data_IF_407127507378
#
_entry.id   IF_407127507378
#
_cell.length_a   1.000
_cell.length_b   1.000
_cell.length_c   1.000
_cell.angle_alpha   90.00
_cell.angle_beta   90.00
_cell.angle_gamma   90.00
#
_symmetry.space_group_name_H-M   'P 1'
#
loop_
_entity.id
_entity.type
_entity.pdbx_description
1 polymer ?
#
# COMPACT_ATOMS: atom_id res chain seq x y z
N UNK A 1 -37.30 20.40 2.49
CA UNK A 1 -36.34 19.48 2.78
C UNK A 1 -36.76 18.70 1.56
N UNK A 2 -35.48 18.73 0.49
CA UNK A 2 -35.67 18.46 -1.00
C UNK A 2 -34.74 17.21 -0.47
N UNK A 3 -35.37 15.88 -0.89
CA UNK A 3 -34.73 14.35 -0.56
C UNK A 3 -34.64 14.38 -2.04
N UNK A 4 -33.63 14.45 -2.60
CA UNK A 4 -33.17 14.06 -4.17
C UNK A 4 -33.07 12.38 -4.40
N UNK A 5 -34.54 11.64 -4.53
CA UNK A 5 -34.20 10.43 -5.58
C UNK A 5 -33.56 10.56 -6.50
N UNK A 6 -32.10 10.16 -6.33
CA UNK A 6 -31.42 9.89 -7.42
C UNK A 6 -31.46 8.43 -7.88
N UNK A 7 -32.06 8.42 -8.81
CA UNK A 7 -32.50 6.68 -9.33
C UNK A 7 -31.41 6.25 -10.80
N UNK A 8 -30.67 5.10 -10.05
CA UNK A 8 -30.13 4.54 -11.27
C UNK A 8 -29.33 4.96 -12.46
N UNK A 9 -28.18 4.37 -12.19
CA UNK A 9 -26.84 3.76 -13.41
C UNK A 9 -25.88 3.47 -12.37
N UNK A 10 -25.75 1.67 -12.49
CA UNK A 10 -24.66 1.20 -12.01
C UNK A 10 -24.01 1.58 -10.37
N UNK A 11 -23.67 0.31 -9.99
CA UNK A 11 -23.64 0.12 -8.15
C UNK A 11 -22.40 0.49 -7.53
N UNK A 12 -22.20 2.40 -8.28
CA UNK A 12 -21.08 2.50 -8.06
C UNK A 12 -21.40 4.28 -7.76
N UNK A 13 -21.26 5.20 -6.99
CA UNK A 13 -21.52 6.53 -6.84
C UNK A 13 -20.45 7.39 -7.17
N UNK A 14 -20.44 8.27 -8.47
CA UNK A 14 -18.99 9.24 -8.87
C UNK A 14 -19.12 10.12 -7.41
N UNK A 15 -17.43 10.48 -7.13
CA UNK A 15 -17.18 11.67 -6.25
C UNK A 15 -15.67 11.97 -6.97
N UNK A 16 -16.38 13.73 -7.23
CA UNK A 16 -15.26 14.38 -7.36
C UNK A 16 -14.16 13.89 -8.02
N UNK A 17 -13.96 12.96 -9.31
CA UNK A 17 -12.48 12.44 -9.82
C UNK A 17 -12.42 11.23 -9.38
N UNK A 18 -12.66 11.02 -8.33
CA UNK A 18 -12.65 9.83 -7.98
C UNK A 18 -12.90 8.55 -8.57
N UNK A 19 -12.08 7.02 -8.45
CA UNK A 19 -12.80 6.03 -9.10
C UNK A 19 -14.15 5.60 -7.84
N UNK A 20 -15.09 4.82 -8.52
CA UNK A 20 -16.30 5.11 -8.21
C UNK A 20 -16.33 4.09 -6.90
N UNK A 21 -17.07 4.30 -5.88
CA UNK A 21 -16.95 3.45 -4.66
C UNK A 21 -18.49 2.26 -4.25
N UNK A 22 -18.05 1.41 -4.33
CA UNK A 22 -19.34 0.57 -4.05
C UNK A 22 -19.98 1.09 -2.42
N UNK A 23 -21.25 1.06 -2.50
CA UNK A 23 -22.53 1.41 -1.51
C UNK A 23 -21.76 0.62 -0.06
N UNK A 24 -21.11 -0.13 0.01
CA UNK A 24 -20.50 -0.86 1.13
C UNK A 24 -18.99 -0.10 1.48
N UNK A 25 -18.47 0.77 0.67
CA UNK A 25 -17.42 1.09 1.21
C UNK A 25 -17.35 2.52 1.19
N UNK A 26 -18.57 3.11 0.85
CA UNK A 26 -18.83 4.89 1.92
C UNK A 26 -19.39 5.10 2.85
N UNK A 27 -19.24 3.94 3.34
CA UNK A 27 -19.13 4.04 4.70
C UNK A 27 -17.94 2.94 5.57
N UNK A 28 -16.72 3.31 4.74
CA UNK A 28 -15.65 2.60 5.40
C UNK A 28 -15.19 4.17 6.21
N UNK A 29 -14.41 3.92 7.11
CA UNK A 29 -13.49 5.36 7.88
C UNK A 29 -12.54 5.92 6.46
N UNK A 30 -12.02 7.11 6.20
CA UNK A 30 -10.95 7.80 5.92
C UNK A 30 -9.88 7.54 6.64
N UNK A 31 -8.95 6.88 6.41
CA UNK A 31 -7.75 6.81 6.36
C UNK A 31 -7.15 8.16 6.08
N UNK A 32 -6.75 8.80 7.75
CA UNK A 32 -5.78 10.09 7.79
C UNK A 32 -4.05 9.47 7.78
N UNK A 33 -3.20 10.42 6.93
CA UNK A 33 -1.37 10.18 7.31
C UNK A 33 -1.12 10.04 8.03
N UNK A 34 -1.64 10.96 8.96
CA UNK A 34 -1.21 11.31 10.37
C UNK A 34 -1.66 10.48 11.52
N UNK A 35 -2.79 9.99 11.63
CA UNK A 35 -3.52 9.23 12.47
C UNK A 35 -3.04 7.67 12.60
N UNK A 36 -2.79 6.95 13.96
CA UNK A 36 -2.62 5.94 14.30
C UNK A 36 -3.65 4.71 13.58
N UNK A 37 -3.09 3.69 12.81
CA UNK A 37 -3.05 3.00 11.76
C UNK A 37 -3.44 1.35 12.64
N UNK A 38 -4.69 1.28 12.18
CA UNK A 38 -5.22 -0.29 13.37
C UNK A 38 -5.33 -1.00 11.97
N UNK A 39 -5.94 -2.49 12.30
CA UNK A 39 -6.58 -3.79 11.42
C UNK A 39 -7.39 -3.31 11.02
N UNK A 40 -8.09 -3.06 9.80
CA UNK A 40 -9.45 -2.71 9.20
C UNK A 40 -9.29 -2.72 7.45
N UNK A 41 -10.10 -1.86 7.35
CA UNK A 41 -10.55 -1.80 5.99
C UNK A 41 -10.61 0.34 6.28
N UNK A 42 -10.40 0.60 4.94
CA UNK A 42 -10.11 2.20 4.87
C UNK A 42 -10.79 2.44 3.24
N UNK A 43 -11.06 3.61 3.32
CA UNK A 43 -10.74 5.01 2.27
C UNK A 43 -9.78 5.75 2.16
N UNK A 44 -8.97 5.49 1.13
CA UNK A 44 -7.70 6.24 0.91
C UNK A 44 -7.78 7.66 0.60
N UNK A 45 -7.03 9.10 0.78
CA UNK A 45 -7.02 10.60 0.67
C UNK A 45 -7.02 10.16 -1.53
N UNK A 46 -6.56 8.95 -1.96
CA UNK A 46 -6.30 8.86 -3.37
C UNK A 46 -7.35 8.41 -3.78
N UNK A 47 -8.57 8.19 -2.91
CA UNK A 47 -10.26 7.80 -3.41
C UNK A 47 -10.16 6.06 -3.41
N UNK A 48 -9.05 5.38 -3.54
CA UNK A 48 -8.66 3.78 -3.20
C UNK A 48 -9.17 3.19 -1.88
N UNK A 49 -9.13 1.57 -1.89
CA UNK A 49 -9.28 1.44 -0.51
C UNK A 49 -8.10 0.64 0.13
N UNK A 50 -7.59 1.12 1.31
CA UNK A 50 -6.80 -0.06 1.96
C UNK A 50 -7.52 -0.79 3.20
N UNK A 51 -6.64 -1.86 2.52
CA UNK A 51 -6.82 -3.66 3.87
C UNK A 51 -5.81 -3.34 4.47
N UNK A 52 -5.87 -3.78 5.99
CA UNK A 52 -5.40 -4.30 6.68
C UNK A 52 -5.41 -5.42 7.48
N UNK A 53 -5.41 -6.17 7.15
CA UNK A 53 -5.64 -7.82 7.70
C UNK A 53 -4.45 -7.89 8.93
N UNK A 54 -4.96 -8.93 10.02
CA UNK A 54 -4.18 -9.32 10.85
C UNK A 54 -3.21 -10.66 10.29
N UNK A 55 -2.02 -10.69 11.10
CA UNK A 55 -1.80 -12.29 10.17
C UNK A 55 -2.31 -12.99 10.30
N UNK A 56 -2.15 -14.12 8.89
CA UNK A 56 -2.94 -15.67 8.98
C UNK A 56 -1.41 -16.41 9.68
N UNK A 57 -0.41 -15.98 9.58
CA UNK A 57 0.77 -16.70 9.37
C UNK A 57 1.36 -15.72 10.44
N UNK A 58 3.09 -16.40 10.81
CA UNK A 58 3.71 -15.82 12.27
C UNK A 58 3.73 -14.61 11.72
N UNK A 59 3.33 -13.14 12.46
CA UNK A 59 4.36 -12.28 12.64
C UNK A 59 4.17 -11.14 11.84
N UNK A 60 3.33 -11.06 10.06
CA UNK A 60 3.31 -10.35 9.11
C UNK A 60 2.10 -9.76 9.00
N UNK A 61 1.29 -8.72 9.39
CA UNK A 61 0.47 -7.85 8.79
C UNK A 61 0.57 -8.03 7.19
N UNK A 62 -0.88 -7.95 6.92
CA UNK A 62 -1.34 -7.92 5.23
C UNK A 62 -1.52 -6.52 4.95
N UNK A 63 -1.51 -5.90 4.01
CA UNK A 63 -1.55 -4.69 3.70
C UNK A 63 -2.17 -4.37 1.85
N UNK A 64 -2.86 -4.51 1.69
CA UNK A 64 -3.67 -4.48 0.59
C UNK A 64 -3.95 -3.13 0.01
N UNK A 65 -3.59 -2.13 -0.74
CA UNK A 65 -3.90 -0.52 -1.61
C UNK A 65 -4.46 -1.23 -2.78
N UNK A 66 -5.68 -1.04 -3.39
CA UNK A 66 -6.59 -1.01 -3.99
C UNK A 66 -7.26 0.48 -4.93
N UNK A 67 -6.64 0.33 -6.17
CA UNK A 67 -7.13 2.16 -6.18
C UNK A 67 -7.48 2.11 -7.46
N UNK A 68 -8.82 0.98 -7.34
CA UNK A 68 -10.16 0.61 -7.86
C UNK A 68 -10.24 1.56 -9.66
N UNK A 69 -8.98 0.89 -10.20
CA UNK A 69 -9.33 1.34 -11.75
C UNK A 69 -8.66 2.67 -11.73
N UNK A 70 -7.75 3.30 -10.78
CA UNK A 70 -8.04 4.80 -11.30
C UNK A 70 -6.51 4.77 -11.87
N UNK A 71 -6.28 4.87 -13.91
CA UNK A 71 -5.45 5.10 -14.33
C UNK A 71 -4.19 6.05 -13.74
N UNK A 72 -4.64 7.19 -13.07
CA UNK A 72 -3.42 7.88 -11.96
C UNK A 72 -2.42 7.38 -11.34
N UNK A 73 -3.34 6.29 -10.63
CA UNK A 73 -2.05 5.72 -9.87
C UNK A 73 -1.26 4.49 -10.37
N UNK A 74 -1.12 4.17 -12.42
CA UNK A 74 -0.31 3.27 -12.49
C UNK A 74 0.65 4.23 -13.40
N UNK A 75 1.10 5.09 -12.78
CA UNK A 75 2.64 5.84 -13.17
C UNK A 75 3.60 5.25 -13.15
N UNK A 76 4.96 5.11 -13.96
CA UNK A 76 6.02 4.47 -13.66
C UNK A 76 7.00 4.91 -13.00
N UNK A 77 6.76 5.80 -11.97
CA UNK A 77 7.32 7.13 -10.96
C UNK A 77 6.60 6.45 -10.01
N UNK A 78 5.20 6.41 -9.61
CA UNK A 78 4.10 5.54 -8.53
C UNK A 78 4.51 3.74 -8.95
N UNK A 79 4.65 3.08 -9.68
CA UNK A 79 4.99 2.18 -9.74
C UNK A 79 6.43 1.65 -8.84
N UNK A 80 7.77 2.57 -9.36
CA UNK A 80 8.97 2.57 -8.78
C UNK A 80 8.50 3.12 -7.19
N UNK A 81 8.21 3.95 -6.81
CA UNK A 81 7.97 3.99 -5.09
C UNK A 81 7.22 2.93 -4.21
N UNK A 82 5.75 2.27 -4.76
CA UNK A 82 5.79 1.06 -4.37
C UNK A 82 6.76 0.15 -4.78
N UNK A 83 7.35 -0.17 -5.61
CA UNK A 83 8.47 -1.33 -5.31
C UNK A 83 9.23 -0.59 -4.14
N UNK A 84 10.02 0.33 -4.29
CA UNK A 84 10.92 1.14 -3.05
C UNK A 84 10.32 0.82 -2.01
N UNK A 85 8.63 0.94 -1.47
CA UNK A 85 8.44 0.55 -0.27
C UNK A 85 8.24 -0.82 0.12
N UNK A 86 8.38 -1.98 -0.89
CA UNK A 86 7.76 -3.37 -1.25
C UNK A 86 9.73 -3.56 -0.61
N UNK A 87 10.40 -3.43 -0.91
CA UNK A 87 11.96 -3.33 -0.82
C UNK A 87 12.20 -3.11 1.00
N UNK A 88 11.55 -1.63 1.22
CA UNK A 88 12.05 -1.45 2.88
C UNK A 88 11.08 -2.33 3.33
N UNK A 89 9.91 -2.70 3.49
CA UNK A 89 9.11 -3.75 3.94
C UNK A 89 10.43 -5.48 3.85
N UNK A 90 10.68 -6.12 2.43
CA UNK A 90 11.55 -7.08 2.74
C UNK A 90 12.96 -6.71 3.89
N UNK A 91 13.82 -5.33 3.29
CA UNK A 91 14.74 -5.43 4.42
C UNK A 91 14.67 -5.47 5.68
N UNK A 92 13.71 -4.56 6.44
CA UNK A 92 12.83 -5.00 7.90
C UNK A 92 12.93 -6.33 8.27
N UNK A 93 12.32 -7.29 7.39
CA UNK A 93 11.99 -8.32 7.46
C UNK A 93 13.03 -9.56 7.46
N UNK A 94 13.84 -9.31 6.72
CA UNK A 94 15.58 -9.42 6.99
C UNK A 94 16.17 -9.48 7.91
N UNK A 95 16.18 -8.13 8.44
CA UNK A 95 16.84 -7.65 9.51
C UNK A 95 16.10 -8.27 10.90
N UNK A 96 14.94 -9.03 10.67
CA UNK A 96 14.49 -9.56 11.90
C UNK A 96 14.69 -10.61 11.37
N UNK A 97 15.42 -11.57 10.81
CA UNK A 97 15.32 -12.89 10.63
C UNK A 97 14.45 -13.46 9.70
N UNK A 98 13.73 -13.11 9.05
CA UNK A 98 12.80 -13.61 8.20
C UNK A 98 13.62 -13.53 7.00
N UNK A 99 13.09 -15.27 5.93
CA UNK A 99 13.20 -15.52 4.75
C UNK A 99 12.33 -15.05 3.64
N UNK A 100 11.09 -14.18 4.22
CA UNK A 100 10.70 -13.82 3.24
C UNK A 100 11.21 -12.54 1.96
N UNK A 101 10.60 -12.32 0.86
CA UNK A 101 10.69 -11.78 -0.26
C UNK A 101 9.88 -10.80 -0.31
N UNK A 102 9.92 -9.58 -0.96
CA UNK A 102 8.97 -8.90 -1.41
C UNK A 102 7.99 -9.21 -2.12
N UNK A 103 6.84 -8.85 -1.59
CA UNK A 103 5.70 -9.69 -2.58
C UNK A 103 4.98 -8.28 -2.81
N UNK A 104 5.57 -8.25 -4.03
CA UNK A 104 5.18 -6.75 -5.05
C UNK A 104 4.10 -7.07 -5.80
N UNK A 105 3.17 -6.83 -5.92
CA UNK A 105 1.83 -6.75 -7.06
C UNK A 105 1.90 -5.67 -7.75
N UNK A 106 1.95 -5.65 -9.17
CA UNK A 106 1.59 -4.63 -10.28
C UNK A 106 0.88 -4.36 -9.99
N UNK A 107 0.32 -3.10 -10.71
CA UNK A 107 -1.39 -2.61 -11.31
C UNK A 107 -2.09 -1.98 -10.49
N UNK A 108 -2.95 -1.93 -10.33
CA UNK A 108 -4.34 -0.93 -9.70
C UNK A 108 -4.54 -1.79 -8.31
N UNK A 109 -4.12 -2.82 -8.37
CA UNK A 109 -4.23 -3.60 -6.72
C UNK A 109 -2.40 -4.13 -6.28
N UNK A 110 -2.23 -2.96 -5.19
CA UNK A 110 -0.64 -3.48 -4.31
C UNK A 110 -1.52 -4.45 -3.40
N UNK A 111 -0.28 -5.37 -2.78
CA UNK A 111 0.23 -5.97 -1.31
C UNK A 111 1.22 -5.80 -1.18
N UNK A 112 1.61 -5.73 0.39
CA UNK A 112 2.89 -5.84 1.09
C UNK A 112 2.51 -6.60 2.13
N UNK A 113 3.70 -7.29 3.09
CA UNK A 113 3.61 -8.12 4.24
C UNK A 113 4.97 -7.61 4.92
N UNK A 114 4.62 -6.70 5.96
CA UNK A 114 4.94 -5.87 7.10
C UNK A 114 5.06 -6.90 8.64
N UNK A 115 6.40 -7.18 8.75
CA UNK A 115 6.10 -7.68 9.71
C UNK A 115 6.39 -6.81 11.45
N UNK A 116 5.45 -7.37 11.98
CA UNK A 116 4.86 -6.69 13.35
C UNK A 116 6.25 -6.66 14.54
N UNK A 117 6.05 -6.22 15.03
CA UNK A 117 7.66 -5.03 15.57
C UNK A 117 8.78 -4.75 14.94
N UNK A 118 9.07 -4.73 13.46
CA UNK A 118 9.83 -4.73 12.68
C UNK A 118 10.05 -2.96 12.14
N UNK A 119 8.98 -2.88 11.84
CA UNK A 119 8.38 -1.30 11.38
C UNK A 119 6.75 -1.18 11.58
N UNK A 120 6.82 -0.28 12.31
CA UNK A 120 5.08 0.10 12.59
C UNK A 120 3.82 0.02 11.50
N UNK A 121 2.98 -0.17 11.49
CA UNK A 121 1.90 0.24 10.49
C UNK A 121 2.06 1.46 10.00
N UNK A 122 2.06 2.36 11.03
CA UNK A 122 1.65 3.37 11.00
C UNK A 122 3.36 4.30 9.71
N UNK A 123 4.46 3.63 10.04
CA UNK A 123 5.63 3.95 9.74
C UNK A 123 5.44 3.74 8.28
N UNK A 124 4.52 2.71 8.15
CA UNK A 124 4.68 1.84 6.37
C UNK A 124 3.73 2.56 5.64
N UNK A 125 1.94 2.49 5.85
CA UNK A 125 1.27 3.10 5.43
C UNK A 125 1.53 4.75 5.08
N UNK A 126 2.13 5.14 5.83
CA UNK A 126 2.26 6.89 5.90
C UNK A 126 3.03 6.94 4.55
N UNK A 127 4.27 6.34 3.90
CA UNK A 127 4.41 6.63 2.86
C UNK A 127 4.02 5.83 1.96
N UNK A 128 3.15 5.12 1.97
CA UNK A 128 1.87 4.74 1.13
C UNK A 128 1.04 5.47 0.50
N UNK A 129 0.29 5.86 1.52
CA UNK A 129 -0.46 7.26 0.92
C UNK A 129 0.01 8.15 0.69
N UNK A 130 1.51 9.35 0.74
CA UNK A 130 2.09 9.49 0.52
C UNK A 130 2.43 9.27 -1.11
N UNK A 131 2.91 8.29 -1.51
CA UNK A 131 2.92 8.30 -3.25
C UNK A 131 1.90 7.72 -3.98
N UNK A 132 0.40 7.42 -3.48
CA UNK A 132 -0.72 7.62 -3.69
C UNK A 132 -0.93 9.18 -4.15
N UNK A 133 -0.50 10.03 -3.13
CA UNK A 133 -0.90 11.68 -3.39
C UNK A 133 -0.05 12.17 -4.06
N UNK A 134 1.26 11.70 -4.78
CA UNK A 134 2.42 11.98 -5.45
C UNK A 134 3.63 12.47 -5.19
N UNK A 135 4.17 12.34 -3.76
CA UNK A 135 5.17 12.46 -2.77
C UNK A 135 5.91 11.38 -2.41
N UNK A 136 7.22 11.02 -3.36
CA UNK A 136 7.83 9.89 -3.57
C UNK A 136 9.04 10.45 -1.93
N UNK A 137 9.30 11.56 -1.23
CA UNK A 137 10.30 11.74 -0.36
C UNK A 137 9.82 10.61 0.66
N UNK A 138 8.43 10.62 1.36
CA UNK A 138 8.41 9.65 2.42
C UNK A 138 8.56 7.86 1.93
N UNK A 139 8.23 7.36 1.10
CA UNK A 139 9.13 6.38 0.29
C UNK A 139 10.65 5.99 0.04
N UNK A 140 11.46 7.20 -0.45
CA UNK A 140 12.94 7.18 -0.93
C UNK A 140 13.65 6.87 0.79
N UNK A 141 13.04 7.89 1.58
CA UNK A 141 13.64 7.93 3.37
C UNK A 141 13.18 6.72 3.91
N UNK A 142 12.51 6.09 4.04
CA UNK A 142 11.94 4.40 4.75
C UNK A 142 12.73 3.50 3.66
N UNK A 143 13.05 3.90 2.74
CA UNK A 143 14.19 2.63 1.84
C UNK A 143 15.44 2.85 2.67
N UNK A 144 15.79 4.19 2.85
CA UNK A 144 17.24 4.63 2.89
C UNK A 144 17.58 4.31 4.33
N UNK A 145 16.68 4.54 5.56
CA UNK A 145 16.77 4.16 6.88
C UNK A 145 16.82 2.60 6.80
N UNK A 146 15.76 1.68 6.15
CA UNK A 146 15.71 0.43 6.16
C UNK A 146 17.46 -0.08 6.12
N UNK A 147 18.17 0.77 4.78
CA UNK A 147 19.47 -0.21 4.26
C UNK A 147 20.76 0.39 5.18
N UNK A 148 20.27 1.70 5.92
CA UNK A 148 21.32 1.84 7.00
C UNK A 148 21.23 0.84 8.64
N UNK A 149 19.84 -0.07 8.53
CA UNK A 149 19.99 -1.09 9.48
C UNK A 149 19.83 -1.93 8.50
N UNK A 150 19.56 -2.35 7.70
CA UNK A 150 19.93 -4.10 7.27
C UNK A 150 20.84 -4.25 6.53
N UNK A 151 21.49 -2.88 5.80
CA UNK A 151 22.51 -3.25 4.47
C UNK A 151 22.08 -3.21 3.45
N UNK A 152 22.36 -3.08 2.10
CA UNK A 152 21.50 -2.46 0.67
C UNK A 152 20.27 -3.88 0.76
N UNK A 153 19.27 -3.64 0.84
CA UNK A 153 18.12 -4.12 0.26
C UNK A 153 17.78 -3.98 -1.44
N UNK A 154 17.99 -5.43 -2.21
CA UNK A 154 18.26 -5.88 -3.49
C UNK A 154 18.28 -4.42 -4.16
N UNK A 155 19.59 -4.28 -5.81
CA UNK A 155 19.25 -3.45 -6.09
C UNK A 155 18.52 -4.36 -7.66
N UNK A 156 17.60 -2.86 -8.20
CA UNK A 156 17.32 -3.29 -9.13
C UNK A 156 17.64 -3.84 -10.21
N UNK A 157 17.12 -4.98 -10.44
CA UNK A 157 17.57 -5.76 -11.57
C UNK A 157 17.82 -7.60 -11.30
N UNK A 158 18.19 -7.81 -10.09
CA UNK A 158 18.22 -9.19 -9.58
C UNK A 158 16.53 -9.74 -9.92
N UNK A 159 16.56 -9.77 -11.01
CA UNK A 159 14.99 -10.46 -11.33
C UNK A 159 16.01 -11.77 -12.35
N UNK A 160 15.68 -13.06 -12.20
CA UNK A 160 16.08 -14.30 -12.48
C UNK A 160 17.97 -14.08 -12.98
N UNK A 161 18.36 -14.77 -12.24
CA UNK A 161 19.78 -15.68 -12.47
C UNK A 161 19.16 -16.41 -11.04
N UNK A 162 18.17 -17.63 -11.68
CA UNK A 162 17.43 -19.15 -10.82
C UNK A 162 18.61 -19.62 -11.53
N UNK A 163 19.42 -20.15 -10.94
CA UNK A 163 20.35 -21.31 -11.79
C UNK A 163 19.75 -22.64 -12.56
N UNK A 164 19.70 -22.89 -13.98
CA UNK A 164 19.61 -23.37 -14.39
C UNK A 164 20.57 -24.91 -13.96
N UNK A 165 20.05 -25.81 -13.50
CA UNK A 165 20.41 -26.51 -12.70
C UNK A 165 19.90 -28.32 -12.32
#
# INVERSE_FOLDING_TARGET
MTTEHRGAAGPYIEYDGLPVLHPTETNLPLIHPYAPVTTGRYVTPGGGRLTVRPPEKPGHMRISLDHLGCPAQLTEEKNAAFKRLALAAEGHCVHAGCRHHAAYGGGVLRSFEVRDGSITLTAFVRPALAVELGDFGPADRLLQETEALAGPVRQEGEEDQASDG
#
